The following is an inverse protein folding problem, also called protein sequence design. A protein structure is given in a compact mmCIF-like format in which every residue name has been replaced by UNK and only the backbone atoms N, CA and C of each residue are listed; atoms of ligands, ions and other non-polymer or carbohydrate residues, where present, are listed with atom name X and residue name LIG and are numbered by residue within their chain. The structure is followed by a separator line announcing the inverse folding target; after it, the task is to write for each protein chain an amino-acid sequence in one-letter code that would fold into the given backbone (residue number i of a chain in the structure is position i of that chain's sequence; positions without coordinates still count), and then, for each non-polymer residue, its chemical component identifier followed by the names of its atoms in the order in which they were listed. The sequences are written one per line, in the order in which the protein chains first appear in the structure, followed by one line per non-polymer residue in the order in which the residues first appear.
data_IF_069684821130
#
_entry.id   IF_069684821130
#
_cell.length_a   1.000
_cell.length_b   1.000
_cell.length_c   1.000
_cell.angle_alpha   90.00
_cell.angle_beta   90.00
_cell.angle_gamma   90.00
#
_symmetry.space_group_name_H-M   'P 1'
#
loop_
_entity.id
_entity.type
_entity.pdbx_description
1 polymer ?
#
# COMPACT_ATOMS: atom_id res chain seq x y z
N UNK A 1 11.26 -23.65 30.21
CA UNK A 1 11.08 -23.06 29.42
C UNK A 1 11.81 -22.40 28.41
N UNK A 2 12.03 -22.25 27.06
CA UNK A 2 12.64 -21.92 26.44
C UNK A 2 12.04 -20.56 25.99
N UNK A 3 12.77 -19.40 25.72
CA UNK A 3 12.73 -18.25 25.39
C UNK A 3 13.09 -17.85 24.08
N UNK A 4 12.51 -17.54 22.91
CA UNK A 4 12.85 -17.83 21.57
C UNK A 4 12.90 -16.30 21.19
N UNK A 5 14.21 -15.43 21.07
CA UNK A 5 14.25 -13.63 20.61
C UNK A 5 14.19 -13.71 19.11
N UNK A 6 13.38 -12.87 18.80
CA UNK A 6 14.31 -12.63 17.15
C UNK A 6 14.02 -11.14 17.03
N UNK A 7 15.64 -10.62 16.27
CA UNK A 7 15.74 -9.05 16.23
C UNK A 7 16.35 -9.08 14.86
N UNK A 8 15.74 -8.00 14.28
CA UNK A 8 15.82 -8.28 12.57
C UNK A 8 17.10 -6.76 12.52
N UNK A 9 17.79 -7.53 11.84
CA UNK A 9 18.80 -6.57 11.26
C UNK A 9 18.13 -5.59 9.94
N UNK A 10 17.68 -4.53 9.17
CA UNK A 10 16.90 -4.13 8.86
C UNK A 10 18.39 -4.12 7.22
N UNK A 11 19.12 -3.41 7.97
CA UNK A 11 20.63 -3.56 7.16
C UNK A 11 21.08 -4.39 6.47
N UNK A 12 21.66 -5.14 6.67
CA UNK A 12 21.74 -6.67 6.41
C UNK A 12 20.48 -7.60 5.85
N UNK A 13 18.89 -7.21 6.13
CA UNK A 13 18.12 -8.05 6.02
C UNK A 13 18.33 -9.39 6.63
N UNK A 14 18.57 -9.30 7.77
CA UNK A 14 18.58 -10.74 8.29
C UNK A 14 17.92 -10.32 9.81
N UNK A 15 17.29 -11.75 10.01
CA UNK A 15 16.62 -12.03 11.09
C UNK A 15 17.74 -13.02 12.32
N UNK A 16 17.48 -12.14 13.69
CA UNK A 16 18.87 -13.62 14.23
C UNK A 16 17.54 -14.16 15.36
N UNK A 17 17.68 -15.11 15.33
CA UNK A 17 16.90 -16.07 16.04
C UNK A 17 17.41 -16.49 17.39
N UNK A 18 17.67 -16.44 18.31
CA UNK A 18 18.32 -16.37 19.85
C UNK A 18 17.52 -17.26 20.63
N UNK A 19 17.81 -18.55 20.39
CA UNK A 19 16.92 -19.86 21.55
C UNK A 19 17.72 -20.01 22.96
N UNK A 20 17.58 -19.76 23.69
CA UNK A 20 17.85 -19.71 25.22
C UNK A 20 16.84 -21.03 26.09
N UNK A 21 17.08 -22.04 27.05
CA UNK A 21 16.49 -22.69 27.46
C UNK A 21 16.54 -21.94 29.21
N UNK A 22 15.52 -21.53 29.52
CA UNK A 22 15.90 -21.60 31.32
C UNK A 22 16.51 -22.61 32.37
N UNK A 23 16.30 -23.81 32.36
CA UNK A 23 16.89 -24.54 32.28
C UNK A 23 17.42 -26.08 31.66
N UNK A 24 18.46 -26.37 31.74
CA UNK A 24 19.08 -27.71 31.00
C UNK A 24 18.31 -28.73 30.62
N UNK A 25 18.13 -29.30 29.37
CA UNK A 25 17.39 -29.51 28.51
C UNK A 25 17.73 -31.33 28.56
N UNK A 26 16.46 -31.95 29.37
CA UNK A 26 17.22 -34.06 29.12
C UNK A 26 16.90 -34.02 27.45
N UNK A 27 16.61 -33.71 26.60
CA UNK A 27 17.01 -34.24 25.09
C UNK A 27 17.32 -32.90 24.32
N UNK A 28 17.68 -32.99 23.01
CA UNK A 28 18.16 -32.05 21.80
C UNK A 28 16.40 -31.68 21.61
N UNK A 29 16.53 -30.32 21.14
CA UNK A 29 15.26 -29.79 20.44
C UNK A 29 15.72 -29.06 19.55
N UNK A 30 14.67 -29.00 18.50
CA UNK A 30 14.68 -28.29 17.14
C UNK A 30 13.53 -27.04 17.49
N UNK A 31 13.64 -25.94 17.35
CA UNK A 31 12.27 -25.03 17.32
C UNK A 31 12.12 -24.41 15.80
N UNK A 32 11.27 -24.57 15.65
CA UNK A 32 10.81 -24.68 13.95
C UNK A 32 9.28 -23.55 13.73
N UNK A 33 9.42 -22.95 12.69
CA UNK A 33 8.32 -21.63 12.40
C UNK A 33 8.33 -22.55 10.39
N UNK A 34 6.75 -22.62 10.68
CA UNK A 34 6.16 -23.39 9.59
C UNK A 34 6.88 -24.57 8.62
N UNK A 35 7.24 -24.81 9.66
CA UNK A 35 8.64 -25.95 8.71
C UNK A 35 10.07 -25.44 8.54
N UNK A 36 10.63 -24.34 8.84
CA UNK A 36 11.73 -24.24 8.87
C UNK A 36 12.41 -24.23 10.47
N UNK A 37 13.49 -25.08 10.36
CA UNK A 37 14.24 -24.83 11.75
C UNK A 37 14.98 -23.74 12.05
N UNK A 38 14.77 -23.07 12.61
CA UNK A 38 15.13 -21.80 13.43
C UNK A 38 15.94 -21.80 14.08
N UNK A 39 16.07 -22.44 15.30
CA UNK A 39 17.64 -23.35 16.48
C UNK A 39 17.39 -24.75 16.64
N UNK A 40 18.90 -25.11 16.45
CA UNK A 40 18.89 -26.64 17.56
C UNK A 40 19.14 -26.09 18.53
N UNK A 41 18.71 -26.66 20.15
CA UNK A 41 19.77 -26.45 21.28
C UNK A 41 19.73 -27.67 21.64
N UNK A 42 21.40 -28.14 22.13
CA UNK A 42 22.03 -29.33 23.18
C UNK A 42 21.11 -30.03 23.89
N UNK A 43 21.17 -31.05 24.28
CA UNK A 43 20.61 -31.51 25.85
C UNK A 43 21.68 -31.21 26.69
N UNK A 44 21.35 -31.01 27.98
CA UNK A 44 22.34 -30.74 29.19
C UNK A 44 23.16 -28.85 28.97
N UNK A 45 22.65 -28.27 27.98
CA UNK A 45 23.26 -27.10 27.68
C UNK A 45 22.41 -25.79 27.75
N UNK A 46 22.76 -25.17 29.26
CA UNK A 46 22.09 -23.55 28.99
C UNK A 46 21.86 -22.63 28.39
N UNK A 47 23.21 -23.09 27.27
CA UNK A 47 23.54 -22.11 26.24
C UNK A 47 22.68 -21.55 25.47
N UNK A 48 22.50 -19.78 24.90
CA UNK A 48 21.91 -19.34 24.21
C UNK A 48 22.22 -20.00 22.33
N UNK A 49 21.58 -20.42 21.51
CA UNK A 49 21.92 -20.93 20.15
C UNK A 49 21.45 -19.79 19.49
N UNK A 50 22.00 -19.26 18.64
CA UNK A 50 21.83 -18.19 17.57
C UNK A 50 22.10 -18.44 16.20
N UNK A 51 20.83 -18.80 15.22
CA UNK A 51 20.83 -19.09 13.85
C UNK A 51 20.86 -17.42 13.30
N UNK A 52 20.98 -17.35 12.25
CA UNK A 52 21.18 -16.01 11.94
C UNK A 52 20.37 -16.64 9.88
N UNK A 53 18.71 -15.88 9.76
CA UNK A 53 18.23 -16.26 8.25
C UNK A 53 18.19 -15.04 7.60
N UNK A 54 18.80 -14.82 6.11
CA UNK A 54 18.06 -13.86 5.32
C UNK A 54 16.33 -13.87 5.58
N UNK A 55 16.15 -12.35 5.81
CA UNK A 55 14.60 -11.97 5.51
C UNK A 55 13.81 -12.47 4.37
N UNK A 56 14.47 -13.00 3.31
CA UNK A 56 13.62 -13.29 2.06
C UNK A 56 13.20 -14.84 1.90
N UNK A 57 13.80 -15.68 2.58
CA UNK A 57 13.14 -17.08 2.94
C UNK A 57 12.21 -17.11 4.23
N UNK A 58 12.16 -15.97 4.89
CA UNK A 58 10.78 -15.81 6.15
C UNK A 58 9.97 -14.82 5.73
N UNK A 59 9.96 -14.24 4.13
CA UNK A 59 9.40 -13.46 4.01
C UNK A 59 7.38 -14.01 3.37
N UNK A 60 7.68 -15.18 3.22
CA UNK A 60 6.48 -16.10 2.54
C UNK A 60 5.76 -17.07 3.88
N UNK A 61 6.70 -16.57 5.21
CA UNK A 61 5.59 -17.08 5.78
C UNK A 61 3.62 -16.49 6.18
N UNK A 62 3.30 -16.75 6.71
CA UNK A 62 2.41 -16.82 6.81
C UNK A 62 1.39 -16.87 7.98
N UNK A 63 1.29 -17.93 8.63
CA UNK A 63 0.65 -18.74 9.78
C UNK A 63 1.06 -18.57 11.77
N UNK A 64 2.47 -18.80 11.08
CA UNK A 64 4.08 -18.07 12.29
C UNK A 64 3.28 -19.54 13.03
N UNK A 65 3.20 -20.69 12.46
CA UNK A 65 3.22 -22.05 13.19
C UNK A 65 4.60 -22.06 14.08
N UNK A 66 4.92 -21.95 15.36
CA UNK A 66 6.23 -22.11 16.22
C UNK A 66 5.49 -23.07 16.48
N UNK A 67 6.81 -24.22 16.43
CA UNK A 67 6.39 -25.76 16.73
C UNK A 67 8.12 -26.04 17.78
N UNK A 68 8.04 -27.20 18.50
CA UNK A 68 9.05 -27.90 19.12
C UNK A 68 9.20 -29.08 18.43
N UNK A 69 10.36 -29.66 18.12
CA UNK A 69 10.26 -30.64 18.05
C UNK A 69 11.40 -31.70 18.73
N UNK A 70 11.49 -32.61 20.61
CA UNK A 70 12.04 -32.70 21.22
C UNK A 70 11.88 -34.57 20.64
N UNK A 71 13.16 -34.52 20.09
CA UNK A 71 13.14 -36.06 19.83
C UNK A 71 11.86 -36.87 18.69
N UNK A 72 10.97 -35.87 18.50
CA UNK A 72 9.96 -36.62 17.92
C UNK A 72 8.32 -36.47 18.14
N UNK A 73 8.67 -36.21 19.82
CA UNK A 73 7.22 -35.81 20.35
C UNK A 73 6.54 -34.59 20.26
N UNK A 74 5.49 -34.36 20.53
CA UNK A 74 4.92 -33.03 20.91
C UNK A 74 4.99 -31.95 21.76
N UNK A 75 5.86 -31.28 21.95
CA UNK A 75 6.10 -30.43 23.73
C UNK A 75 4.72 -30.30 23.97
N UNK A 76 5.20 -29.95 25.29
CA UNK A 76 3.66 -29.54 26.38
C UNK A 76 3.39 -27.72 26.21
N UNK A 77 2.10 -27.84 26.23
CA UNK A 77 1.72 -26.08 26.20
C UNK A 77 2.52 -25.66 27.03
N UNK A 78 3.24 -24.14 26.47
CA UNK A 78 3.93 -23.22 27.24
C UNK A 78 5.47 -23.27 27.28
N UNK A 79 5.74 -24.38 26.68
CA UNK A 79 7.23 -24.83 26.18
C UNK A 79 7.96 -23.47 26.12
N UNK A 80 7.12 -22.24 24.65
CA UNK A 80 7.97 -21.27 24.53
C UNK A 80 7.56 -20.08 24.65
N UNK A 81 8.12 -19.36 24.75
CA UNK A 81 7.68 -17.89 25.11
C UNK A 81 8.87 -17.29 23.91
N UNK A 82 7.94 -17.00 22.89
CA UNK A 82 8.54 -16.16 21.42
C UNK A 82 8.43 -14.77 21.75
N UNK A 83 9.86 -13.97 21.58
CA UNK A 83 9.97 -12.50 22.11
C UNK A 83 9.84 -11.63 21.35
N UNK A 84 9.62 -10.47 20.70
CA UNK A 84 10.31 -9.47 19.97
C UNK A 84 9.36 -8.98 18.55
N UNK A 85 9.45 -8.19 17.97
CA UNK A 85 8.65 -7.48 16.76
C UNK A 85 8.24 -8.58 15.77
N UNK A 86 9.39 -9.21 15.62
CA UNK A 86 9.17 -10.36 14.51
C UNK A 86 8.00 -11.07 14.48
N UNK A 87 7.88 -11.56 16.04
CA UNK A 87 6.99 -12.30 16.06
C UNK A 87 5.26 -12.09 16.36
N UNK A 88 5.48 -10.65 17.37
CA UNK A 88 4.55 -9.75 16.79
C UNK A 88 3.87 -9.77 15.49
N UNK A 89 4.43 -9.53 14.34
CA UNK A 89 4.41 -9.05 12.86
C UNK A 89 3.87 -10.36 12.57
N UNK A 90 4.09 -11.83 12.99
CA UNK A 90 3.43 -12.85 12.60
C UNK A 90 2.24 -13.59 13.01
N UNK A 91 2.11 -13.09 14.24
CA UNK A 91 1.11 -13.64 15.17
C UNK A 91 -0.01 -12.52 15.76
N UNK A 92 -0.26 -11.70 14.75
CA UNK A 92 -0.93 -10.55 15.23
C UNK A 92 -2.84 -11.29 16.06
N UNK A 93 -2.86 -10.57 16.96
CA UNK A 93 -4.08 -11.18 17.68
C UNK A 93 -5.18 -10.68 16.76
N UNK A 94 -5.63 -9.80 16.75
CA UNK A 94 -7.03 -9.14 15.95
C UNK A 94 -6.48 -7.97 15.22
N UNK A 95 -7.41 -7.71 14.14
CA UNK A 95 -7.65 -6.62 12.65
C UNK A 95 -7.37 -4.90 13.49
N UNK A 96 -7.73 -4.85 14.99
CA UNK A 96 -7.63 -3.66 15.58
C UNK A 96 -5.85 -3.68 15.71
N UNK A 97 -5.15 -4.52 16.23
CA UNK A 97 -4.11 -4.29 16.24
C UNK A 97 -3.20 -4.06 15.42
N UNK A 98 -3.55 -4.70 14.32
CA UNK A 98 -2.92 -4.60 12.84
C UNK A 98 -2.94 -3.01 12.35
N UNK A 99 -4.23 -2.10 12.50
CA UNK A 99 -4.22 -1.08 12.13
C UNK A 99 -3.35 0.13 12.95
N UNK A 100 -3.52 -0.33 14.57
CA UNK A 100 -2.13 0.71 15.51
C UNK A 100 -1.38 0.40 14.76
N UNK A 101 -0.44 -0.72 14.72
CA UNK A 101 1.15 -0.79 14.10
C UNK A 101 1.21 -0.66 12.89
N UNK A 102 0.30 -0.35 11.78
CA UNK A 102 0.71 0.21 10.35
C UNK A 102 -0.20 1.86 10.35
N UNK A 103 -0.77 2.13 11.46
CA UNK A 103 -0.71 3.64 11.13
C UNK A 103 -0.66 4.34 12.08
N UNK A 104 -0.05 4.36 13.25
CA UNK A 104 0.27 5.25 14.21
C UNK A 104 2.14 5.15 14.61
N UNK A 105 2.02 6.67 14.44
CA UNK A 105 3.79 7.01 14.58
C UNK A 105 4.38 6.28 15.39
N UNK A 106 3.60 6.37 16.36
CA UNK A 106 4.08 5.96 17.94
C UNK A 106 4.01 4.41 17.90
N UNK A 107 2.90 3.96 17.28
CA UNK A 107 3.10 1.92 17.98
C UNK A 107 3.69 1.13 16.18
N UNK A 108 3.57 2.09 15.41
CA UNK A 108 4.04 1.69 14.14
C UNK A 108 5.35 0.61 13.78
N UNK A 109 5.27 -0.25 13.56
CA UNK A 109 6.85 -1.08 13.32
C UNK A 109 7.54 -0.07 12.57
N UNK A 110 8.81 0.10 13.29
CA UNK A 110 9.63 0.79 12.73
C UNK A 110 10.51 0.48 11.48
N UNK A 111 10.50 -1.09 11.35
CA UNK A 111 11.26 -1.77 9.81
C UNK A 111 10.39 -1.82 9.21
N UNK A 112 10.45 -1.50 7.54
CA UNK A 112 9.64 -1.61 6.91
C UNK A 112 9.63 -3.08 6.02
N UNK A 113 10.29 -4.30 6.64
CA UNK A 113 10.58 -5.36 6.57
C UNK A 113 9.33 -6.29 7.47
N UNK A 114 9.28 -5.33 8.79
CA UNK A 114 8.19 -5.81 9.63
C UNK A 114 7.22 -5.72 9.09
N UNK A 115 6.83 -4.60 8.66
CA UNK A 115 5.76 -3.89 8.23
C UNK A 115 5.15 -4.93 7.34
N UNK A 116 6.31 -5.09 5.95
CA UNK A 116 5.67 -6.14 4.83
C UNK A 116 4.93 -7.81 5.55
N UNK A 117 5.97 -8.04 6.66
CA UNK A 117 5.62 -9.64 7.38
C UNK A 117 4.34 -9.34 8.22
N UNK A 118 3.50 -8.42 8.75
CA UNK A 118 2.82 -7.80 9.13
C UNK A 118 1.62 -7.77 8.41
N UNK A 119 1.66 -7.62 7.39
CA UNK A 119 0.34 -6.82 6.10
C UNK A 119 0.59 -8.25 5.98
N UNK A 120 1.56 -9.11 5.23
CA UNK A 120 1.11 -10.42 4.55
C UNK A 120 0.66 -11.35 5.62
N UNK A 121 0.49 -11.61 6.94
CA UNK A 121 0.57 -12.37 7.71
C UNK A 121 -1.21 -12.02 8.29
N UNK A 122 -1.72 -10.57 8.08
CA UNK A 122 -3.52 -9.91 8.00
C UNK A 122 -3.99 -10.46 7.19
N UNK A 123 -3.02 -10.40 5.93
CA UNK A 123 -4.21 -10.70 4.71
C UNK A 123 -4.55 -12.09 4.80
N UNK A 124 -3.71 -13.14 5.23
CA UNK A 124 -3.94 -14.25 5.32
C UNK A 124 -4.90 -14.84 6.08
N UNK A 125 -4.38 -14.06 7.38
CA UNK A 125 -5.23 -14.77 8.64
C UNK A 125 -6.56 -14.03 8.56
N UNK A 126 -7.09 -12.59 8.36
CA UNK A 126 -8.42 -11.75 8.68
C UNK A 126 -8.75 -11.90 7.21
N UNK A 127 -9.44 -13.46 7.01
CA UNK A 127 -9.63 -13.70 5.47
C UNK A 127 -11.10 -12.74 5.39
N UNK A 128 -11.81 -12.98 6.57
CA UNK A 128 -13.37 -12.64 6.60
C UNK A 128 -13.17 -10.92 6.84
N UNK A 129 -12.65 -10.06 6.66
CA UNK A 129 -12.15 -9.06 6.99
C UNK A 129 -11.88 -7.85 5.40
N UNK A 130 -12.69 -7.69 4.89
CA UNK A 130 -12.05 -6.80 3.40
C UNK A 130 -11.24 -5.58 3.88
N UNK A 131 -11.70 -4.77 5.02
CA UNK A 131 -11.05 -3.53 5.30
C UNK A 131 -9.05 -4.27 5.84
N UNK A 132 -9.28 -4.84 6.06
CA UNK A 132 -8.06 -5.35 6.78
C UNK A 132 -7.01 -6.25 5.62
N UNK A 133 -7.18 -6.91 4.95
CA UNK A 133 -7.27 -7.42 3.89
C UNK A 133 -6.51 -6.60 2.57
N UNK A 134 -7.96 -5.38 2.39
CA UNK A 134 -7.57 -4.16 1.29
C UNK A 134 -6.10 -3.35 1.92
N UNK A 135 -6.06 -3.09 3.53
CA UNK A 135 -4.81 -2.63 3.66
C UNK A 135 -3.74 -3.19 3.86
N UNK A 136 -3.80 -4.41 4.12
CA UNK A 136 -2.65 -5.28 3.80
C UNK A 136 -2.09 -5.28 2.40
N UNK A 137 -2.72 -5.75 1.26
CA UNK A 137 -2.49 -5.55 -0.11
C UNK A 137 -1.84 -4.04 -0.61
N UNK A 138 -2.66 -2.95 -0.14
CA UNK A 138 -2.05 -1.34 -0.14
C UNK A 138 -0.61 -1.16 0.37
N UNK A 139 0.02 -1.66 1.49
CA UNK A 139 0.83 -1.90 1.96
C UNK A 139 1.85 -2.61 1.45
N UNK A 140 1.55 -4.10 1.03
CA UNK A 140 2.58 -4.79 -0.48
C UNK A 140 2.31 -4.17 -1.27
N UNK A 141 1.95 -3.73 -1.97
CA UNK A 141 2.04 -3.15 -3.22
C UNK A 141 2.74 -1.80 -3.02
N UNK A 142 2.88 -1.13 -2.03
CA UNK A 142 3.59 0.13 -1.85
C UNK A 142 5.18 0.09 -1.68
N UNK A 143 5.86 -1.26 -1.24
CA UNK A 143 6.90 -1.82 -0.93
C UNK A 143 7.07 -2.53 -1.79
N UNK A 144 6.18 -3.22 -2.42
CA UNK A 144 6.92 -3.74 -3.56
C UNK A 144 7.03 -2.39 -5.38
N UNK A 145 6.53 -1.51 -5.31
CA UNK A 145 6.44 -0.49 -6.22
C UNK A 145 7.93 0.29 -6.12
N UNK A 146 8.16 0.19 -4.61
CA UNK A 146 9.53 1.24 -4.59
C UNK A 146 10.51 0.43 -4.91
N UNK A 147 10.70 -0.70 -4.85
CA UNK A 147 11.25 -1.78 -5.10
C UNK A 147 11.42 -2.36 -7.10
N UNK A 148 10.42 -1.40 -7.06
CA UNK A 148 10.42 -1.84 -8.96
C UNK A 148 11.50 -1.64 -9.91
N UNK A 149 11.98 -2.48 -10.27
CA UNK A 149 12.84 -2.20 -11.78
C UNK A 149 12.24 -2.65 -13.24
N UNK A 150 12.99 -1.86 -14.20
CA UNK A 150 12.79 -2.33 -15.90
C UNK A 150 13.36 -3.56 -16.24
N UNK A 151 13.78 -4.29 -15.37
CA UNK A 151 14.41 -5.69 -15.81
C UNK A 151 13.58 -6.24 -14.67
N UNK A 152 12.37 -7.07 -14.89
CA UNK A 152 11.26 -7.76 -13.78
C UNK A 152 12.17 -9.35 -14.28
N UNK A 153 12.46 -9.54 -12.95
CA UNK A 153 12.83 -11.48 -12.74
C UNK A 153 11.29 -11.40 -13.06
N UNK A 154 10.85 -13.21 -13.12
CA UNK A 154 9.62 -13.90 -12.92
C UNK A 154 8.57 -13.75 -11.60
N UNK A 155 9.65 -14.56 -10.60
CA UNK A 155 9.14 -14.30 -9.21
C UNK A 155 8.65 -12.87 -8.87
N UNK A 156 9.04 -11.36 -9.36
CA UNK A 156 8.45 -9.78 -9.10
C UNK A 156 7.16 -10.26 -10.02
N UNK A 157 7.06 -10.48 -11.63
CA UNK A 157 5.70 -10.33 -12.46
C UNK A 157 4.87 -11.60 -11.68
N UNK A 158 5.43 -12.73 -10.99
CA UNK A 158 4.25 -13.63 -10.04
C UNK A 158 3.52 -12.95 -9.00
N UNK A 159 4.38 -11.93 -8.21
CA UNK A 159 4.05 -11.06 -7.11
C UNK A 159 3.38 -9.98 -8.16
N UNK A 160 3.17 -9.20 -8.71
CA UNK A 160 2.28 -8.30 -9.26
C UNK A 160 1.38 -9.12 -9.51
N UNK A 161 1.34 -10.09 -10.24
CA UNK A 161 -0.27 -11.10 -10.69
C UNK A 161 -0.90 -11.57 -9.45
N UNK A 162 -0.07 -11.94 -8.55
CA UNK A 162 -0.89 -12.05 -7.15
C UNK A 162 -1.39 -10.84 -6.29
N UNK A 163 -0.74 -9.52 -6.39
CA UNK A 163 -1.32 -8.64 -6.01
C UNK A 163 -2.31 -8.24 -6.44
N UNK A 164 -2.48 -7.97 -8.05
CA UNK A 164 -3.52 -7.53 -8.91
C UNK A 164 -5.16 -8.69 -8.41
N UNK A 165 -5.02 -9.50 -8.53
CA UNK A 165 -5.74 -10.96 -8.44
C UNK A 165 -6.43 -10.73 -7.21
N UNK A 166 -5.61 -10.70 -6.29
CA UNK A 166 -6.35 -10.83 -4.92
C UNK A 166 -6.72 -8.91 -5.05
N UNK A 167 -6.02 -8.14 -5.31
CA UNK A 167 -6.87 -6.61 -4.85
C UNK A 167 -8.57 -6.55 -5.86
N UNK A 168 -8.56 -7.13 -6.67
CA UNK A 168 -9.89 -6.71 -7.56
C UNK A 168 -11.26 -7.54 -7.16
N UNK A 169 -11.16 -7.92 -6.42
CA UNK A 169 -12.66 -8.65 -5.69
C UNK A 169 -12.96 -7.71 -4.24
N UNK A 170 -11.75 -7.36 -3.81
CA UNK A 170 -11.68 -6.15 -2.34
C UNK A 170 -12.09 -5.00 -3.32
N UNK A 171 -11.82 -4.62 -4.80
CA UNK A 171 -11.90 -3.71 -5.21
C UNK A 171 -13.59 -3.35 -5.53
N UNK A 172 -13.71 -4.48 -6.41
CA UNK A 172 -15.45 -5.20 -6.62
C UNK A 172 -16.48 -4.96 -5.37
N UNK A 173 -15.84 -4.82 -4.32
CA UNK A 173 -16.40 -4.89 -3.13
C UNK A 173 -16.52 -3.80 -2.83
N UNK A 174 -15.63 -2.86 -2.75
CA UNK A 174 -15.52 -1.15 -2.14
C UNK A 174 -16.57 -0.49 -3.15
N UNK A 175 -16.53 -1.24 -4.32
CA UNK A 175 -17.17 -0.44 -5.35
C UNK A 175 -19.04 -0.35 -4.96
N UNK A 176 -18.86 -1.63 -4.67
CA UNK A 176 -20.98 -1.69 -4.40
C UNK A 176 -20.99 -1.12 -3.00
N UNK A 177 -19.71 -1.03 -2.31
CA UNK A 177 -20.40 -0.54 -0.62
C UNK A 177 -20.22 1.29 -0.15
N UNK A 178 -19.46 1.55 -1.07
CA UNK A 178 -19.10 2.69 -1.62
C UNK A 178 -19.81 3.49 -2.19
N UNK A 179 -21.06 4.33 -1.67
CA UNK A 179 -21.59 5.59 -2.68
C UNK A 179 -21.44 6.10 -3.49
N UNK A 180 -22.00 6.74 -4.46
CA UNK A 180 -21.93 7.97 -5.65
C UNK A 180 -21.75 8.80 -4.63
N UNK A 181 -22.51 8.90 -3.17
CA UNK A 181 -22.83 10.51 -3.16
C UNK A 181 -22.65 9.65 -1.30
N UNK A 182 -22.24 11.20 0.08
CA UNK A 182 -22.08 10.80 0.79
C UNK A 182 -23.33 11.38 2.05
N UNK A 183 -24.37 10.15 2.71
CA UNK A 183 -25.61 10.03 3.27
C UNK A 183 -25.08 11.13 4.41
N UNK A 184 -26.00 11.92 4.48
CA UNK A 184 -25.95 12.87 5.47
C UNK A 184 -27.35 11.99 6.93
N UNK A 185 -26.83 11.62 7.88
CA UNK A 185 -25.55 11.95 8.57
C UNK A 185 -24.61 11.00 7.91
N UNK A 186 -23.11 10.72 7.98
CA UNK A 186 -22.48 9.61 7.01
C UNK A 186 -22.43 8.62 8.38
N UNK A 187 -22.81 7.56 7.25
CA UNK A 187 -22.55 6.05 8.32
C UNK A 187 -21.48 5.39 7.90
N UNK A 188 -20.61 5.89 6.38
CA UNK A 188 -19.71 5.07 6.25
C UNK A 188 -18.09 5.37 7.49
N UNK A 189 -17.67 4.44 7.70
CA UNK A 189 -16.07 4.18 8.57
C UNK A 189 -14.94 4.78 7.49
N UNK A 190 -14.59 6.01 7.88
CA UNK A 190 -13.27 6.73 7.20
C UNK A 190 -12.00 5.61 6.78
N UNK A 191 -12.07 4.70 7.11
CA UNK A 191 -10.93 3.39 7.19
C UNK A 191 -11.25 3.11 5.39
N UNK A 192 -12.85 2.40 5.11
CA UNK A 192 -13.10 1.91 4.74
C UNK A 192 -12.84 3.14 3.09
N UNK A 193 -13.27 4.09 3.40
CA UNK A 193 -12.58 5.13 2.09
C UNK A 193 -11.02 4.86 2.25
N UNK A 194 -10.38 5.06 3.18
CA UNK A 194 -8.91 4.90 3.18
C UNK A 194 -8.55 4.09 2.47
N UNK A 195 -8.47 3.04 2.45
CA UNK A 195 -7.84 1.79 2.11
C UNK A 195 -8.50 1.31 1.16
N UNK A 196 -9.65 1.15 0.48
CA UNK A 196 -10.10 1.42 -0.99
C UNK A 196 -8.88 2.37 -2.15
N UNK A 197 -9.59 3.43 -1.20
CA UNK A 197 -8.85 4.67 -2.59
C UNK A 197 -7.26 3.85 -2.17
N UNK A 198 -6.62 3.39 -1.30
CA UNK A 198 -5.26 3.24 -1.58
C UNK A 198 -4.75 2.07 -2.14
N UNK A 199 -5.45 1.28 -1.97
CA UNK A 199 -5.65 -0.34 -2.55
C UNK A 199 -6.05 0.26 -4.20
N UNK A 200 -6.92 0.65 -4.63
CA UNK A 200 -6.85 1.37 -5.95
C UNK A 200 -5.48 2.05 -6.55
N UNK A 201 -5.17 2.88 -5.90
CA UNK A 201 -4.15 3.84 -6.21
C UNK A 201 -3.21 3.00 -6.96
N UNK A 202 -2.31 1.71 -5.37
CA UNK A 202 -1.43 1.19 -5.96
C UNK A 202 -1.66 -0.11 -7.13
N UNK A 203 -2.71 -0.68 -7.29
CA UNK A 203 -3.54 -1.65 -8.05
C UNK A 203 -3.16 -0.67 -9.33
N UNK A 204 -3.22 0.29 -9.76
CA UNK A 204 -3.78 1.21 -10.91
C UNK A 204 -1.91 1.40 -11.38
N UNK A 205 -1.23 1.72 -10.12
CA UNK A 205 -0.03 1.80 -10.54
C UNK A 205 0.97 0.25 -10.77
N UNK A 206 0.54 -0.70 -10.32
CA UNK A 206 1.07 -1.68 -10.92
C UNK A 206 0.74 -2.11 -11.86
N UNK A 207 -0.38 -1.84 -12.70
CA UNK A 207 -1.12 -1.99 -13.84
C UNK A 207 -0.59 -1.31 -14.93
N UNK A 208 -0.45 -0.36 -14.10
CA UNK A 208 0.28 1.12 -15.48
C UNK A 208 1.85 0.11 -15.68
N UNK A 209 2.70 -0.58 -14.97
CA UNK A 209 3.74 -0.63 -14.68
C UNK A 209 3.75 -1.97 -15.40
N UNK A 210 2.81 -2.93 -15.43
CA UNK A 210 2.86 -3.83 -16.31
C UNK A 210 2.25 -3.76 -17.56
N UNK A 211 2.34 -2.51 -18.44
CA UNK A 211 1.65 -2.16 -19.58
C UNK A 211 -0.18 -1.92 -19.73
N UNK A 212 -0.68 -2.39 -18.62
CA UNK A 212 -2.11 -2.60 -18.70
C UNK A 212 -3.05 -1.19 -18.26
N UNK A 213 -2.52 -0.13 -19.44
CA UNK A 213 -3.24 0.90 -19.30
C UNK A 213 -4.44 1.36 -19.26
N UNK A 214 -5.34 -0.03 -19.71
CA UNK A 214 -7.22 -0.06 -19.58
C UNK A 214 -7.38 -0.30 -18.38
N UNK A 215 -6.78 -1.38 -17.52
CA UNK A 215 -7.00 -1.83 -16.26
C UNK A 215 -6.74 -0.70 -15.10
N UNK A 216 -5.24 -0.30 -15.68
CA UNK A 216 -5.36 1.00 -14.73
C UNK A 216 -6.52 2.13 -14.26
N UNK A 217 -6.92 2.05 -16.01
CA UNK A 217 -7.85 3.63 -15.79
C UNK A 217 -9.33 3.01 -14.75
N UNK A 218 -9.62 1.51 -15.44
CA UNK A 218 -10.54 0.65 -14.07
C UNK A 218 -10.20 1.37 -12.56
N UNK A 219 -9.03 1.08 -12.17
CA UNK A 219 -8.55 1.11 -10.86
C UNK A 219 -8.84 2.63 -10.39
N UNK A 220 -8.15 3.56 -11.52
CA UNK A 220 -8.23 4.88 -10.87
C UNK A 220 -9.91 5.30 -10.77
N UNK A 221 -10.54 5.01 -11.66
CA UNK A 221 -12.03 5.50 -11.66
C UNK A 221 -12.46 5.31 -9.84
N UNK A 222 -12.18 4.46 -8.86
CA UNK A 222 -12.57 4.29 -7.51
C UNK A 222 -12.30 5.79 -6.86
N UNK A 223 -10.99 5.68 -7.22
CA UNK A 223 -10.29 7.03 -6.30
C UNK A 223 -11.06 8.39 -6.83
N UNK A 224 -11.72 8.32 -8.10
CA UNK A 224 -12.28 9.73 -8.68
C UNK A 224 -13.79 9.50 -8.00
N UNK A 225 -14.14 8.71 -7.92
CA UNK A 225 -15.71 8.40 -7.36
C UNK A 225 -16.02 8.26 -6.09
N UNK A 226 -14.63 8.40 -4.84
CA UNK A 226 -14.59 8.69 -3.99
C UNK A 226 -14.46 10.20 -3.55
N UNK A 227 -14.19 11.08 -4.48
CA UNK A 227 -13.53 12.36 -4.09
C UNK A 227 -14.67 13.31 -3.25
N UNK A 228 -15.55 13.17 -3.02
CA UNK A 228 -17.03 13.52 -2.56
C UNK A 228 -16.67 12.76 -0.80
N UNK A 229 -16.25 11.79 -0.77
CA UNK A 229 -15.90 11.50 0.66
C UNK A 229 -14.44 12.19 1.44
N UNK A 230 -13.92 13.23 0.65
CA UNK A 230 -12.91 13.44 1.28
C UNK A 230 -12.76 14.38 2.29
N UNK A 231 -13.76 15.20 2.69
CA UNK A 231 -14.01 15.18 4.16
C UNK A 231 -14.52 14.10 5.34
N UNK A 232 -14.57 12.52 4.73
CA UNK A 232 -14.82 11.66 5.57
C UNK A 232 -12.96 11.16 6.28
N UNK A 233 -12.54 10.81 4.96
CA UNK A 233 -10.59 10.47 5.10
C UNK A 233 -10.03 11.44 4.65
N UNK A 234 -9.26 12.88 5.11
CA UNK A 234 -9.00 13.94 4.51
C UNK A 234 -7.36 13.37 4.33
N UNK A 235 -6.70 12.40 5.11
CA UNK A 235 -5.74 11.76 4.63
C UNK A 235 -5.74 11.22 2.94
N UNK A 236 -6.91 10.90 2.44
CA UNK A 236 -7.17 9.93 1.21
C UNK A 236 -6.86 11.13 0.31
N UNK A 237 -7.53 12.53 0.49
CA UNK A 237 -7.66 13.54 -0.39
C UNK A 237 -6.88 13.66 -1.50
N UNK A 238 -5.12 13.18 -0.96
CA UNK A 238 -4.75 13.82 -2.41
C UNK A 238 -4.38 12.32 -3.19
N UNK A 239 -4.96 11.30 -3.42
CA UNK A 239 -5.10 10.48 -3.64
C UNK A 239 -6.15 9.98 -4.31
N UNK A 240 -7.37 10.39 -4.01
CA UNK A 240 -8.71 10.95 -4.88
C UNK A 240 -8.20 11.89 -5.80
N UNK A 241 -7.74 12.74 -5.64
CA UNK A 241 -7.53 14.14 -6.78
C UNK A 241 -6.29 13.66 -7.53
N UNK A 242 -5.31 12.46 -7.19
CA UNK A 242 -4.23 11.92 -7.87
C UNK A 242 -5.03 11.14 -8.83
N UNK A 243 -6.24 10.40 -8.34
CA UNK A 243 -7.22 9.31 -9.29
C UNK A 243 -7.62 10.44 -10.39
N UNK A 244 -8.39 11.35 -10.15
CA UNK A 244 -8.90 11.76 -11.07
C UNK A 244 -7.95 12.67 -11.93
N UNK A 245 -6.85 13.13 -11.69
CA UNK A 245 -5.66 13.14 -12.75
C UNK A 245 -5.50 11.98 -13.81
N UNK A 246 -5.36 11.12 -12.66
CA UNK A 246 -4.81 9.80 -13.78
C UNK A 246 -5.60 8.95 -14.22
N UNK A 247 -7.27 8.79 -13.92
CA UNK A 247 -7.99 8.53 -14.59
C UNK A 247 -8.26 9.45 -15.59
N UNK A 248 -8.19 10.60 -15.53
CA UNK A 248 -8.61 11.90 -16.94
C UNK A 248 -7.47 11.58 -18.21
N UNK A 249 -6.31 11.54 -17.67
CA UNK A 249 -4.88 11.28 -18.49
C UNK A 249 -5.41 9.81 -19.27
N UNK A 250 -5.46 8.69 -18.48
CA UNK A 250 -5.78 7.83 -19.55
C UNK A 250 -6.92 7.06 -20.16
N UNK A 251 -8.01 7.73 -19.49
CA UNK A 251 -9.25 8.00 -20.07
C UNK A 251 -9.03 8.50 -21.59
N UNK A 252 -8.24 9.63 -21.89
CA UNK A 252 -7.86 10.46 -23.24
C UNK A 252 -6.46 9.23 -24.00
N UNK A 253 -5.72 9.40 -23.36
CA UNK A 253 -5.11 8.20 -23.98
C UNK A 253 -5.36 6.86 -24.90
N UNK A 254 -6.88 6.62 -24.03
CA UNK A 254 -7.35 5.52 -24.39
C UNK A 254 -8.32 5.77 -25.34
N UNK A 255 -8.66 7.07 -25.73
CA UNK A 255 -9.51 7.58 -27.05
C UNK A 255 -10.85 7.78 -26.08
N UNK A 256 -11.29 8.10 -24.82
CA UNK A 256 -12.41 8.17 -24.41
C UNK A 256 -12.66 9.64 -23.85
N UNK A 257 -12.48 10.62 -24.61
CA UNK A 257 -12.51 12.45 -24.49
C UNK A 257 -13.54 12.57 -23.30
N UNK A 258 -14.43 12.22 -23.36
CA UNK A 258 -15.96 12.54 -22.23
C UNK A 258 -15.53 12.67 -21.02
N UNK A 259 -15.13 10.76 -20.84
CA UNK A 259 -14.81 10.65 -18.96
C UNK A 259 -13.65 11.26 -18.49
N UNK A 260 -12.24 11.55 -20.08
CA UNK A 260 -11.27 12.27 -19.70
C UNK A 260 -11.65 13.58 -19.19
N UNK A 261 -12.46 14.54 -19.66
CA UNK A 261 -12.92 15.70 -19.14
C UNK A 261 -13.63 15.78 -18.06
N UNK A 262 -14.53 14.43 -17.97
CA UNK A 262 -15.46 14.96 -16.45
C UNK A 262 -14.38 13.83 -15.00
N UNK A 263 -13.52 13.72 -15.63
CA UNK A 263 -12.29 13.16 -14.83
C UNK A 263 -11.17 14.10 -13.83
N UNK A 264 -11.11 15.30 -15.19
CA UNK A 264 -10.05 16.45 -14.88
C UNK A 264 -10.91 17.45 -14.24
N UNK A 265 -12.10 17.73 -14.62
CA UNK A 265 -13.16 18.59 -14.05
C UNK A 265 -13.25 18.01 -12.39
N UNK A 266 -13.39 16.57 -12.39
CA UNK A 266 -13.51 16.73 -10.92
C UNK A 266 -12.39 16.41 -10.17
N UNK A 267 -11.62 16.54 -10.55
CA UNK A 267 -10.01 16.70 -10.00
C UNK A 267 -10.01 18.33 -9.77
N UNK A 268 -10.51 19.35 -10.41
CA UNK A 268 -10.47 20.89 -10.48
C UNK A 268 -11.82 21.43 -9.61
N UNK A 269 -12.65 20.49 -9.08
CA UNK A 269 -13.58 20.96 -8.50
C UNK A 269 -13.07 20.17 -6.86
N UNK A 270 -12.64 19.12 -7.00
CA UNK A 270 -12.47 18.62 -5.95
C UNK A 270 -11.35 19.35 -4.57
N UNK A 271 -10.98 20.45 -5.24
CA UNK A 271 -9.93 21.68 -4.14
C UNK A 271 -10.89 22.15 -3.08
N UNK A 272 -12.15 22.21 -3.21
CA UNK A 272 -13.13 22.95 -2.34
C UNK A 272 -13.68 22.14 -1.38
N UNK A 273 -14.27 20.64 -1.28
CA UNK A 273 -14.44 19.62 -0.28
C UNK A 273 -13.04 19.47 0.08
N UNK A 274 -11.86 19.55 -0.20
CA UNK A 274 -11.01 19.51 0.65
C UNK A 274 -10.64 20.68 1.64
N UNK A 275 -10.49 21.74 1.05
CA UNK A 275 -10.50 22.86 2.03
C UNK A 275 -11.70 23.11 2.60
N UNK A 276 -12.79 22.71 2.60
CA UNK A 276 -13.98 22.94 3.40
C UNK A 276 -13.70 21.87 4.56
N UNK A 277 -13.05 20.38 4.36
CA UNK A 277 -13.11 19.98 5.15
C UNK A 277 -11.40 20.55 5.94
N UNK A 278 -10.95 21.21 6.23
CA UNK A 278 -9.97 21.61 6.70
C UNK A 278 -10.32 21.95 8.21
N UNK A 279 -9.12 21.34 9.28
CA UNK A 279 -9.31 21.59 10.40
C UNK A 279 -7.85 21.63 11.10
N UNK A 280 -7.78 23.31 11.31
CA UNK A 280 -6.10 23.96 11.77
C UNK A 280 -5.49 23.18 12.97
N UNK A 281 -6.73 22.21 13.39
CA UNK A 281 -5.97 21.10 14.37
C UNK A 281 -5.43 20.29 14.00
N UNK A 282 -5.75 19.79 13.08
CA UNK A 282 -5.68 18.23 12.19
C UNK A 282 -3.86 18.26 12.36
N UNK A 283 -3.64 17.05 12.14
CA UNK A 283 -2.43 16.72 12.42
C UNK A 283 -1.35 17.23 11.10
N UNK A 284 0.05 17.64 10.96
CA UNK A 284 0.70 18.62 10.37
C UNK A 284 1.03 17.58 8.87
N UNK A 285 0.71 16.37 8.61
CA UNK A 285 0.68 15.72 7.64
C UNK A 285 -0.72 15.68 6.73
N UNK A 286 -1.51 16.19 7.53
CA UNK A 286 -2.59 16.52 6.91
C UNK A 286 -2.48 17.74 5.79
N UNK A 287 -1.77 18.64 6.29
CA UNK A 287 -1.64 19.85 6.04
C UNK A 287 -1.04 20.02 5.03
N UNK A 288 0.06 19.01 4.95
CA UNK A 288 1.01 18.49 3.85
C UNK A 288 0.50 18.39 2.58
N UNK A 289 -0.08 17.22 3.00
CA UNK A 289 -1.12 16.43 1.38
C UNK A 289 -1.56 17.21 0.98
N UNK A 290 -2.88 18.83 1.73
CA UNK A 290 -3.32 19.74 1.08
C UNK A 290 -2.69 20.43 0.04
N UNK A 291 -1.50 20.85 0.35
CA UNK A 291 -0.68 22.02 -0.78
C UNK A 291 -0.22 20.96 -1.96
N UNK A 292 -0.35 19.65 -1.89
CA UNK A 292 0.32 18.41 -2.80
C UNK A 292 -1.29 18.40 -3.36
N UNK A 293 -2.48 17.96 -3.20
CA UNK A 293 -3.82 18.44 -3.82
C UNK A 293 -3.69 19.49 -4.56
N UNK A 294 -3.50 20.72 -4.24
CA UNK A 294 -3.69 22.06 -5.18
C UNK A 294 -2.61 21.64 -6.26
N UNK A 295 -1.50 21.13 -5.90
CA UNK A 295 -0.76 20.89 -7.31
C UNK A 295 -1.27 19.94 -8.27
N UNK A 296 -2.32 19.22 -7.40
CA UNK A 296 -2.62 18.13 -8.55
C UNK A 296 -3.78 18.65 -9.23
N UNK A 297 -5.03 19.47 -8.49
CA UNK A 297 -5.92 20.00 -9.08
C UNK A 297 -5.64 21.07 -10.37
N UNK A 298 -4.15 21.89 -10.11
CA UNK A 298 -3.14 22.40 -10.94
C UNK A 298 -3.07 21.73 -12.37
N UNK A 299 -2.71 20.59 -12.11
CA UNK A 299 -2.47 19.68 -13.77
C UNK A 299 -3.35 18.91 -13.56
N UNK A 300 -4.69 19.25 -13.41
CA UNK A 300 -6.05 18.61 -14.19
C UNK A 300 -6.39 19.76 -15.05
N UNK A 301 -6.43 21.23 -14.69
CA UNK A 301 -6.25 22.00 -15.11
C UNK A 301 -5.69 22.28 -16.27
N UNK A 302 -4.16 22.19 -16.29
CA UNK A 302 -3.29 22.46 -17.40
C UNK A 302 -3.72 20.85 -18.07
N UNK A 303 -3.90 20.27 -17.78
CA UNK A 303 -4.23 18.73 -18.48
C UNK A 303 -5.54 18.82 -19.57
N UNK A 304 -6.70 19.37 -18.84
CA UNK A 304 -7.91 19.52 -19.58
C UNK A 304 -7.53 20.35 -20.89
N UNK A 305 -7.36 21.86 -20.25
CA UNK A 305 -6.76 22.33 -21.82
C UNK A 305 -5.64 21.89 -22.98
N UNK A 306 -4.93 21.43 -22.12
CA UNK A 306 -3.44 20.73 -23.15
C UNK A 306 -4.21 19.48 -24.06
N UNK A 307 -5.02 19.11 -23.38
CA UNK A 307 -5.92 17.68 -24.63
C UNK A 307 -6.93 18.24 -25.08
N UNK A 308 -7.36 19.58 -25.23
CA UNK A 308 -7.72 19.83 -26.07
C UNK A 308 -9.65 19.55 -25.61
N UNK A 309 -9.82 19.58 -24.32
CA UNK A 309 -10.61 19.10 -23.81
C UNK A 309 -11.72 20.14 -23.21
N UNK A 310 -11.47 21.29 -23.42
CA UNK A 310 -12.52 22.52 -22.76
C UNK A 310 -13.46 22.31 -23.47
N UNK A 311 -14.58 22.03 -22.79
CA UNK A 311 -15.67 22.42 -23.90
C UNK A 311 -16.10 23.90 -24.86
N UNK A 312 -16.78 23.46 -25.93
CA UNK A 312 -16.95 24.66 -26.59
C UNK A 312 -17.98 25.92 -25.94
N UNK A 313 -17.65 26.88 -25.96
CA UNK A 313 -18.38 27.99 -25.25
C UNK A 313 -18.27 28.18 -23.38
N UNK A 314 -17.29 27.12 -23.00
CA UNK A 314 -17.34 27.31 -21.86
C UNK A 314 -16.29 28.81 -21.86
N UNK A 315 -16.61 29.56 -20.84
CA UNK A 315 -16.16 31.13 -21.23
C UNK A 315 -14.27 31.37 -21.13
N UNK A 316 -14.14 32.63 -21.56
CA UNK A 316 -12.52 32.68 -21.37
C UNK A 316 -11.75 31.93 -19.74
N UNK A 317 -11.11 30.68 -20.20
CA UNK A 317 -10.75 30.12 -19.29
C UNK A 317 -9.17 31.14 -19.30
N UNK A 318 -8.82 31.23 -17.65
CA UNK A 318 -7.71 31.88 -17.10
C UNK A 318 -6.48 31.11 -17.85
N UNK A 319 -5.74 32.13 -18.62
CA UNK A 319 -4.62 31.96 -19.78
C UNK A 319 -3.81 30.92 -18.88
N UNK A 320 -3.18 29.90 -19.53
CA UNK A 320 -2.30 29.50 -19.47
C UNK A 320 -1.02 30.03 -19.89
N UNK A 321 -0.31 29.89 -18.61
CA UNK A 321 1.22 31.10 -18.36
C UNK A 321 1.88 30.25 -19.94
N UNK A 322 2.68 30.48 -20.59
CA UNK A 322 3.85 29.88 -21.33
C UNK A 322 4.91 28.34 -20.33
N UNK A 323 4.44 29.03 -18.96
CA UNK A 323 5.85 28.38 -17.99
C UNK A 323 4.81 27.21 -17.37
N UNK A 324 3.59 26.64 -17.97
CA UNK A 324 2.46 25.63 -17.50
C UNK A 324 2.63 24.50 -18.33
N UNK A 325 3.18 23.50 -17.91
CA UNK A 325 3.58 22.42 -18.44
C UNK A 325 2.76 21.53 -17.32
N UNK A 326 2.21 20.36 -18.70
CA UNK A 326 1.69 19.22 -18.34
C UNK A 326 2.94 18.53 -17.73
N UNK A 327 2.94 17.86 -16.44
CA UNK A 327 3.92 16.90 -15.90
C UNK A 327 3.29 15.79 -14.89
N UNK A 328 4.05 14.55 -14.67
CA UNK A 328 3.94 13.85 -13.37
C UNK A 328 4.67 13.87 -12.41
N UNK A 329 5.78 15.20 -12.43
CA UNK A 329 6.29 14.84 -11.29
C UNK A 329 5.66 15.83 -10.32
N UNK A 330 5.10 16.61 -10.43
CA UNK A 330 4.00 17.10 -9.37
C UNK A 330 2.87 16.59 -8.92
N UNK A 331 2.91 15.19 -9.48
CA UNK A 331 2.25 13.75 -8.36
C UNK A 331 3.18 13.59 -7.10
N UNK A 332 2.45 12.82 -5.97
CA UNK A 332 3.52 12.50 -4.88
C UNK A 332 4.10 11.08 -5.32
N UNK A 333 5.13 10.91 -4.43
CA UNK A 333 5.72 9.72 -4.79
C UNK A 333 4.55 8.31 -4.61
N UNK A 334 4.38 7.06 -5.44
CA UNK A 334 5.66 6.87 -6.30
C UNK A 334 6.03 7.28 -7.73
N UNK A 335 5.19 8.01 -7.98
CA UNK A 335 5.06 8.21 -9.14
C UNK A 335 6.33 8.63 -10.02
N UNK A 336 6.82 9.92 -9.77
CA UNK A 336 7.70 10.12 -10.85
C UNK A 336 8.81 9.52 -10.71
N UNK A 337 9.07 8.86 -9.46
CA UNK A 337 9.99 7.48 -9.54
C UNK A 337 9.92 6.57 -10.72
N UNK A 338 8.58 6.38 -10.55
CA UNK A 338 8.71 5.36 -11.48
C UNK A 338 8.96 5.63 -12.96
N UNK A 339 8.30 6.90 -13.18
CA UNK A 339 8.82 7.87 -15.08
C UNK A 339 9.91 8.12 -14.82
N UNK A 340 10.74 8.30 -13.79
CA UNK A 340 12.53 8.66 -13.87
C UNK A 340 12.96 7.09 -13.97
N UNK A 341 12.68 6.23 -13.80
CA UNK A 341 12.98 4.66 -13.87
C UNK A 341 12.55 4.33 -15.26
N UNK A 342 11.67 4.78 -15.88
CA UNK A 342 11.60 4.05 -17.22
C UNK A 342 10.11 3.55 -17.14
N UNK A 343 9.72 3.36 -16.15
CA UNK A 343 8.68 1.95 -15.57
C UNK A 343 7.04 2.45 -16.70
N UNK A 344 6.70 3.63 -17.08
CA UNK A 344 5.82 4.34 -18.05
C UNK A 344 5.88 4.95 -19.05
N UNK A 345 6.26 3.99 -19.96
CA UNK A 345 7.10 4.64 -20.93
C UNK A 345 6.00 5.34 -21.67
N UNK A 346 4.80 4.83 -21.86
CA UNK A 346 3.54 5.49 -23.07
C UNK A 346 2.80 6.33 -22.58
N UNK A 347 2.53 6.55 -21.23
CA UNK A 347 2.44 7.67 -20.51
C UNK A 347 3.30 8.97 -20.65
N UNK A 348 4.06 8.76 -20.05
CA UNK A 348 5.38 9.43 -20.00
C UNK A 348 5.08 10.34 -21.51
N UNK A 349 5.01 9.41 -22.78
CA UNK A 349 5.27 10.11 -24.22
C UNK A 349 4.03 11.01 -24.28
N UNK A 350 2.69 10.37 -23.51
CA UNK A 350 1.78 11.02 -24.05
C UNK A 350 1.65 12.54 -23.34
N UNK A 351 2.47 12.32 -21.89
CA UNK A 351 2.51 13.73 -21.86
C UNK A 351 3.10 14.55 -22.41
N UNK A 352 4.34 14.17 -22.55
CA UNK A 352 5.03 14.89 -23.19
C UNK A 352 4.82 15.61 -24.85
N UNK A 353 3.62 14.72 -25.53
CA UNK A 353 2.98 15.20 -27.03
C UNK A 353 2.39 16.38 -26.38
N UNK A 354 1.87 16.45 -25.46
CA UNK A 354 0.38 17.33 -25.24
C UNK A 354 0.96 18.26 -24.36
N UNK A 355 2.74 18.34 -23.64
CA UNK A 355 3.08 19.13 -22.96
C UNK A 355 4.08 20.40 -23.31
N UNK A 356 3.90 20.79 -24.43
CA UNK A 356 4.71 21.42 -25.35
C UNK A 356 3.77 22.94 -25.79
N UNK A 357 4.17 23.90 -25.86
CA UNK A 357 3.19 25.44 -25.87
C UNK A 357 2.01 25.32 -27.35
#
# INVERSE_FOLDING_TARGET
MIRLLAQLDDSAREVRFTATPDQALPAPVEVTLDGVVLARIPAGDPGAQTLVLPFEALRDISRGELAFRPGGAPPPPGALRPEGEFFEALALPDAATFFQKVQLNHSRYASPLLLELGARCAHERFTHDPLTRAAALAILAHRHIERLSTQRAPAEEARIAWLLERARPLMAEAWRRLPAHVPDPPRLPWQEVRWSVSLATVAGLLHMAGGDYAAAREMYALPRHCLHHAALSKVSALNMVSGCFLHGVLSHMLGDPDAARASLEAGIEGVKPVVQAQDLMANIWVIGDQVNVMRIARQCFIARSRLGLVPPGAGVEPPLGAAAVLTLDELAAPMPAMVRKGLLPRLQEHILRHSRP
#
